data_IF_154963449975
#
_entry.id   IF_154963449975
#
_cell.length_a   1.000
_cell.length_b   1.000
_cell.length_c   1.000
_cell.angle_alpha   90.00
_cell.angle_beta   90.00
_cell.angle_gamma   90.00
#
_symmetry.space_group_name_H-M   'P 1'
#
loop_
_entity.id
_entity.type
_entity.pdbx_description
1 polymer ?
#
# COMPACT_ATOMS: atom_id res chain seq x y z
N UNK A 1 12.62 -16.51 -19.82
CA UNK A 1 11.63 -16.66 -18.59
C UNK A 1 12.28 -17.03 -17.69
N UNK A 2 11.65 -16.22 -16.26
CA UNK A 2 12.01 -15.93 -14.81
C UNK A 2 10.48 -16.07 -14.09
N UNK A 3 10.31 -16.79 -13.25
CA UNK A 3 9.09 -16.27 -11.87
C UNK A 3 9.46 -16.75 -10.89
N UNK A 4 9.26 -15.71 -10.04
CA UNK A 4 8.98 -16.02 -8.86
C UNK A 4 7.71 -15.66 -7.94
N UNK A 5 7.26 -16.55 -7.01
CA UNK A 5 6.08 -16.63 -5.99
C UNK A 5 6.48 -16.57 -4.73
N UNK A 6 6.15 -15.21 -4.16
CA UNK A 6 6.67 -15.23 -2.45
C UNK A 6 5.26 -14.99 -1.67
N UNK A 7 5.78 -15.63 -0.63
CA UNK A 7 4.70 -15.69 0.39
C UNK A 7 5.31 -15.49 1.77
N UNK A 8 4.12 -14.09 2.49
CA UNK A 8 4.80 -14.03 3.94
C UNK A 8 3.68 -13.91 4.60
N UNK A 9 3.85 -15.26 5.80
CA UNK A 9 2.68 -14.75 6.82
C UNK A 9 2.83 -14.64 7.84
N UNK A 10 2.20 -13.99 8.73
CA UNK A 10 2.69 -13.66 10.37
C UNK A 10 1.28 -13.69 11.00
N UNK A 11 1.00 -14.50 12.19
CA UNK A 11 0.06 -14.85 13.02
C UNK A 11 0.64 -14.55 14.28
N UNK A 12 0.25 -14.12 15.55
CA UNK A 12 -0.08 -14.17 16.60
C UNK A 12 -0.97 -13.27 17.93
N UNK A 13 -0.28 -13.32 18.48
CA UNK A 13 -0.83 -12.14 19.61
C UNK A 13 -0.16 -11.57 20.52
N UNK A 14 0.80 -10.26 21.02
CA UNK A 14 1.25 -10.08 21.69
C UNK A 14 1.41 -10.32 23.47
N UNK A 15 1.46 -9.86 24.75
CA UNK A 15 1.34 -9.84 25.62
C UNK A 15 -0.03 -10.04 26.83
N UNK A 16 -0.44 -8.68 25.37
CA UNK A 16 -1.75 -7.86 26.44
C UNK A 16 -2.61 -8.98 25.56
N UNK A 17 -3.97 -8.76 26.20
CA UNK A 17 -5.67 -8.81 25.68
C UNK A 17 -5.76 -7.98 24.77
N UNK A 18 -6.83 -8.00 23.49
CA UNK A 18 -7.04 -7.66 22.17
C UNK A 18 -5.75 -7.13 21.84
N UNK A 19 -4.20 -8.15 21.16
CA UNK A 19 -3.32 -7.79 20.52
C UNK A 19 -3.03 -8.67 19.68
N UNK A 20 -4.12 -9.27 19.32
CA UNK A 20 -3.99 -10.09 17.93
C UNK A 20 -3.71 -9.46 16.81
N UNK A 21 -2.67 -10.22 15.93
CA UNK A 21 -2.01 -9.75 14.45
C UNK A 21 -2.15 -10.42 13.47
N UNK A 22 -2.93 -10.32 12.84
CA UNK A 22 -2.67 -11.47 10.99
C UNK A 22 -2.27 -10.93 9.56
N UNK A 23 -1.07 -11.11 8.91
CA UNK A 23 -0.66 -10.67 8.17
C UNK A 23 -0.19 -11.97 7.07
N UNK A 24 -1.02 -11.75 5.31
CA UNK A 24 -0.63 -12.15 4.21
C UNK A 24 -0.66 -11.55 3.66
N UNK A 25 1.13 -11.26 2.58
CA UNK A 25 1.43 -11.08 1.49
C UNK A 25 2.24 -11.93 1.11
N UNK A 26 1.28 -11.72 -0.43
CA UNK A 26 1.61 -12.91 -2.00
C UNK A 26 2.02 -11.80 -2.60
N UNK A 27 2.87 -12.22 -3.17
CA UNK A 27 3.86 -11.63 -4.47
C UNK A 27 3.90 -12.55 -5.63
N UNK A 28 3.86 -12.11 -6.85
CA UNK A 28 4.19 -12.81 -7.93
C UNK A 28 5.21 -11.69 -9.14
N UNK A 29 6.08 -12.10 -8.98
CA UNK A 29 6.95 -11.35 -10.33
C UNK A 29 7.43 -12.18 -11.15
N UNK A 30 7.56 -11.19 -12.61
CA UNK A 30 7.51 -12.12 -13.52
C UNK A 30 8.55 -11.61 -14.59
N UNK A 31 9.53 -12.32 -15.51
CA UNK A 31 10.23 -11.59 -16.35
C UNK A 31 10.62 -12.77 -17.52
N UNK A 32 10.04 -11.98 -18.39
CA UNK A 32 9.91 -12.11 -20.04
C UNK A 32 11.01 -11.74 -20.91
N UNK A 33 12.01 -12.46 -21.53
CA UNK A 33 13.10 -11.83 -22.78
C UNK A 33 12.60 -12.88 -23.28
N UNK A 34 12.33 -12.48 -24.60
CA UNK A 34 12.15 -13.25 -25.98
C UNK A 34 13.48 -13.48 -26.52
N UNK A 35 13.97 -12.49 -26.27
CA UNK A 35 15.39 -11.98 -27.44
C UNK A 35 16.78 -11.02 -26.15
N UNK A 36 17.40 -10.73 -26.63
CA UNK A 36 18.19 -9.82 -26.30
C UNK A 36 17.89 -7.94 -26.22
N UNK A 37 16.76 -7.85 -27.12
CA UNK A 37 16.39 -6.18 -27.50
C UNK A 37 15.46 -6.47 -26.28
N UNK A 38 14.38 -6.97 -26.24
CA UNK A 38 13.15 -7.13 -25.39
C UNK A 38 13.15 -7.96 -24.08
N UNK A 39 12.71 -6.88 -23.00
CA UNK A 39 12.78 -7.47 -21.78
C UNK A 39 11.03 -6.78 -21.52
N UNK A 40 10.16 -7.99 -20.94
CA UNK A 40 9.05 -7.81 -20.14
C UNK A 40 9.05 -8.41 -18.49
N UNK A 41 8.77 -7.06 -17.75
CA UNK A 41 8.68 -7.45 -16.16
C UNK A 41 7.28 -7.34 -15.77
N UNK A 42 6.79 -8.07 -14.62
CA UNK A 42 5.30 -8.00 -14.25
C UNK A 42 5.79 -7.95 -12.61
N UNK A 43 4.58 -7.17 -11.79
CA UNK A 43 4.69 -7.69 -10.66
C UNK A 43 3.08 -7.45 -10.06
N UNK A 44 2.64 -8.36 -9.65
CA UNK A 44 1.44 -8.34 -9.08
C UNK A 44 1.64 -8.88 -7.14
N UNK A 45 0.64 -8.22 -6.67
CA UNK A 45 0.85 -8.19 -5.00
C UNK A 45 -0.29 -8.17 -4.73
N UNK A 46 -0.89 -9.16 -3.50
CA UNK A 46 -2.06 -9.10 -2.65
C UNK A 46 -1.56 -9.28 -1.40
N UNK A 47 -1.63 -7.84 -0.49
CA UNK A 47 -1.61 -8.18 1.16
C UNK A 47 -3.03 -7.83 1.56
N UNK A 48 -2.98 -8.53 3.22
CA UNK A 48 -4.22 -8.48 3.62
C UNK A 48 -3.50 -8.60 5.00
N UNK A 49 -3.89 -7.37 5.97
CA UNK A 49 -3.31 -7.68 6.79
C UNK A 49 -4.31 -6.76 8.46
N UNK A 50 -4.46 -7.47 9.25
CA UNK A 50 -5.48 -6.94 10.16
C UNK A 50 -4.70 -7.19 12.22
N UNK A 51 -4.74 -6.01 12.64
CA UNK A 51 -4.33 -5.86 14.04
C UNK A 51 -5.14 -5.56 15.05
N UNK A 52 -5.39 -6.55 16.44
CA UNK A 52 -6.03 -5.67 17.16
C UNK A 52 -5.21 -4.31 18.13
N UNK A 53 -5.72 -3.74 18.94
CA UNK A 53 -4.92 -2.49 19.03
C UNK A 53 -5.41 -2.87 20.71
N UNK A 54 -4.68 -3.02 21.85
CA UNK A 54 -4.96 -2.52 23.02
C UNK A 54 -5.44 -1.54 23.88
N UNK A 55 -4.80 -0.22 23.17
CA UNK A 55 -4.34 0.94 23.68
C UNK A 55 -3.75 1.15 24.39
N UNK A 56 -2.97 2.27 25.18
CA UNK A 56 -2.11 2.44 25.83
C UNK A 56 -2.28 2.83 27.31
N UNK A 57 -1.72 1.94 28.25
CA UNK A 57 -2.12 1.92 29.75
C UNK A 57 -1.57 3.15 30.65
N UNK A 58 -2.12 4.04 31.67
CA UNK A 58 -1.86 4.52 32.51
C UNK A 58 -0.60 4.27 33.67
N UNK A 59 -0.25 5.03 34.63
CA UNK A 59 0.25 3.61 35.20
C UNK A 59 -0.21 3.44 36.54
N UNK A 60 -1.59 3.63 36.40
CA UNK A 60 -2.63 3.23 37.58
C UNK A 60 -3.02 1.87 36.82
N UNK A 61 -3.57 1.78 35.38
CA UNK A 61 -3.84 1.17 34.72
C UNK A 61 -3.13 -0.46 34.58
N UNK A 62 -1.55 -0.24 34.40
CA UNK A 62 0.06 -1.08 34.54
C UNK A 62 -0.24 -1.35 35.70
N UNK A 63 -0.48 -0.81 36.84
CA UNK A 63 0.04 -1.67 38.41
C UNK A 63 -1.27 -2.02 38.40
N UNK A 64 -2.37 -1.85 38.12
CA UNK A 64 -3.45 -3.22 38.23
C UNK A 64 -4.04 -3.88 37.56
N UNK A 65 -3.15 -4.12 36.43
CA UNK A 65 -3.11 -5.05 35.83
C UNK A 65 -2.73 -4.63 34.13
N UNK A 66 -1.61 -5.31 33.88
CA UNK A 66 -0.27 -4.82 32.92
C UNK A 66 -0.98 -5.48 31.49
N UNK A 67 -1.68 -6.90 32.23
CA UNK A 67 -2.21 -7.31 30.73
C UNK A 67 -3.50 -6.74 29.88
N UNK A 68 -4.42 -6.14 30.39
CA UNK A 68 -5.41 -5.48 29.90
C UNK A 68 -5.63 -4.68 28.76
N UNK A 69 -6.99 -4.81 28.02
CA UNK A 69 -7.17 -3.89 27.13
C UNK A 69 -7.57 -2.80 27.26
N UNK A 70 -6.90 -1.47 27.41
CA UNK A 70 -8.26 -0.43 27.25
C UNK A 70 -9.08 0.25 26.40
N UNK A 71 -8.53 -0.75 25.22
CA UNK A 71 -9.72 -0.20 24.01
C UNK A 71 -9.76 -1.55 23.26
N UNK A 72 -10.84 -2.13 23.75
CA UNK A 72 -11.52 -3.52 23.13
C UNK A 72 -12.30 -3.16 22.23
N UNK A 73 -12.29 -1.97 21.52
CA UNK A 73 -13.02 -2.42 20.29
C UNK A 73 -12.16 -1.50 19.46
N UNK A 74 -10.88 -1.62 19.55
CA UNK A 74 -10.01 -0.89 18.37
C UNK A 74 -9.12 -1.47 17.55
N UNK A 75 -9.52 -1.84 16.37
CA UNK A 75 -8.66 -2.60 15.52
C UNK A 75 -8.45 -2.14 14.22
N UNK A 76 -7.06 -2.19 13.62
CA UNK A 76 -7.02 -1.89 12.30
C UNK A 76 -6.76 -2.96 11.24
N UNK A 77 -7.51 -2.59 9.88
CA UNK A 77 -6.92 -3.55 9.21
C UNK A 77 -7.09 -2.95 7.49
N UNK A 78 -5.98 -3.54 7.23
CA UNK A 78 -5.50 -3.07 5.81
C UNK A 78 -5.54 -4.29 4.72
N UNK A 79 -5.83 -3.93 3.33
CA UNK A 79 -6.00 -4.76 2.18
C UNK A 79 -5.37 -4.07 1.07
N UNK A 80 -4.34 -4.25 0.00
CA UNK A 80 -3.86 -4.09 -0.81
C UNK A 80 -3.73 -4.64 -1.81
N UNK A 81 -3.86 -4.53 -3.47
CA UNK A 81 -3.90 -5.10 -4.48
C UNK A 81 -3.06 -3.95 -5.31
N UNK A 82 -2.00 -4.87 -5.89
CA UNK A 82 -0.97 -3.69 -6.46
C UNK A 82 -0.97 -4.85 -7.93
N UNK A 83 -0.52 -3.58 -9.44
CA UNK A 83 -0.01 -4.66 -10.38
C UNK A 83 0.24 -3.50 -11.37
N UNK A 84 1.92 -3.78 -11.56
CA UNK A 84 2.79 -3.65 -12.28
C UNK A 84 3.42 -4.14 -13.83
N UNK A 85 3.55 -3.39 -14.53
CA UNK A 85 3.97 -3.92 -16.09
C UNK A 85 4.80 -3.05 -16.31
N UNK A 86 5.97 -3.48 -16.98
CA UNK A 86 7.24 -3.13 -17.17
C UNK A 86 7.81 -3.63 -18.70
N UNK A 87 7.95 -3.13 -19.63
CA UNK A 87 8.71 -2.97 -20.93
C UNK A 87 10.21 -2.52 -21.24
N UNK A 88 11.15 -3.39 -21.43
CA UNK A 88 11.85 -2.48 -21.69
C UNK A 88 12.46 -2.79 -22.93
N UNK A 89 13.10 -1.99 -24.20
CA UNK A 89 13.62 -2.12 -25.31
C UNK A 89 14.56 -1.63 -25.04
N UNK A 90 15.94 -2.47 -25.71
CA UNK A 90 17.72 -2.17 -25.63
C UNK A 90 17.89 -2.56 -27.11
N UNK A 91 18.33 -1.97 -28.33
CA UNK A 91 18.39 -2.70 -29.83
C UNK A 91 19.76 -2.48 -29.86
N UNK A 92 20.76 -2.07 -28.86
CA UNK A 92 21.83 -1.78 -28.88
C UNK A 92 22.47 -1.72 -27.51
N UNK A 93 23.67 -1.50 -27.10
CA UNK A 93 24.41 -1.22 -25.74
C UNK A 93 24.40 0.35 -25.87
N UNK A 94 23.97 1.07 -27.08
CA UNK A 94 23.88 2.61 -26.22
C UNK A 94 22.67 3.01 -26.39
N UNK A 95 21.97 2.62 -26.76
CA UNK A 95 20.27 3.17 -26.69
C UNK A 95 19.48 1.92 -25.74
N UNK A 96 18.44 2.51 -24.69
CA UNK A 96 17.64 2.06 -23.92
C UNK A 96 16.20 2.82 -23.31
N UNK A 97 15.09 2.22 -23.80
CA UNK A 97 14.28 2.38 -23.89
C UNK A 97 13.07 1.77 -22.65
N UNK A 98 12.44 2.40 -21.57
CA UNK A 98 11.64 1.78 -20.52
C UNK A 98 10.39 2.49 -20.49
N UNK A 99 9.50 1.70 -20.15
CA UNK A 99 8.20 1.66 -19.95
C UNK A 99 7.71 1.20 -18.96
N UNK A 100 6.51 1.82 -17.64
CA UNK A 100 6.48 1.02 -16.74
C UNK A 100 5.10 1.82 -15.99
N UNK A 101 4.09 0.85 -16.32
CA UNK A 101 2.89 1.26 -16.48
C UNK A 101 2.40 0.39 -14.86
N UNK A 102 1.56 1.46 -13.55
CA UNK A 102 1.27 0.55 -12.31
C UNK A 102 -0.03 1.10 -12.15
N UNK A 103 -0.74 0.15 -11.34
CA UNK A 103 -1.81 0.77 -10.66
C UNK A 103 -1.98 -0.50 -9.06
N UNK A 104 -2.47 0.53 -8.58
CA UNK A 104 -2.78 0.15 -6.83
C UNK A 104 -3.78 0.25 -6.39
N UNK A 105 -4.40 -0.33 -5.71
CA UNK A 105 -5.54 -0.17 -4.93
C UNK A 105 -5.13 -0.78 -3.14
N UNK A 106 -5.83 0.30 -2.45
CA UNK A 106 -5.45 -0.13 -0.87
C UNK A 106 -6.71 0.73 -0.37
N UNK A 107 -7.25 -0.39 0.57
CA UNK A 107 -8.33 0.10 1.22
C UNK A 107 -7.59 -0.30 2.52
N UNK A 108 -7.85 0.94 3.83
CA UNK A 108 -7.02 0.97 5.28
C UNK A 108 -8.83 0.95 5.38
N UNK A 109 -9.17 0.66 7.25
CA UNK A 109 -10.20 0.88 7.99
C UNK A 109 -9.82 0.56 8.96
N UNK A 110 -10.59 0.60 10.17
CA UNK A 110 -10.50 0.46 11.75
C UNK A 110 -11.79 0.54 12.22
N UNK A 111 -11.53 0.24 13.16
CA UNK A 111 -12.47 1.01 14.35
C UNK A 111 -11.86 1.14 15.46
N UNK A 112 -12.40 2.52 15.54
CA UNK A 112 -11.66 3.43 17.00
C UNK A 112 -12.96 4.13 18.02
N UNK A 113 -12.31 4.05 19.33
CA UNK A 113 -12.90 4.27 20.35
C UNK A 113 -12.37 5.74 20.44
N UNK A 114 -13.24 6.45 20.23
CA UNK A 114 -12.86 8.34 20.73
C UNK A 114 -13.67 8.56 21.70
N UNK A 115 -13.50 9.07 23.12
CA UNK A 115 -14.39 9.15 24.08
C UNK A 115 -15.59 8.26 24.03
N UNK A 116 -16.82 9.04 23.76
CA UNK A 116 -17.94 8.05 23.84
C UNK A 116 -18.33 7.99 22.76
N UNK A 117 -17.86 7.30 21.42
CA UNK A 117 -18.15 7.44 20.22
C UNK A 117 -16.94 6.06 19.79
N UNK A 118 -17.22 5.18 19.31
CA UNK A 118 -16.68 4.15 18.35
C UNK A 118 -16.85 4.52 17.18
N UNK A 119 -15.72 4.61 16.27
CA UNK A 119 -15.92 4.84 14.30
C UNK A 119 -15.04 3.79 13.95
N UNK A 120 -15.91 3.83 12.80
CA UNK A 120 -15.31 3.54 11.82
C UNK A 120 -15.29 3.85 10.53
N UNK A 121 -13.51 3.71 9.65
CA UNK A 121 -13.43 5.13 8.78
C UNK A 121 -12.69 4.39 8.15
N UNK A 122 -13.20 3.78 6.81
CA UNK A 122 -12.95 3.07 5.23
C UNK A 122 -12.36 4.22 4.73
N UNK A 123 -11.51 4.11 4.40
CA UNK A 123 -10.88 4.23 2.90
C UNK A 123 -9.74 3.72 2.14
N UNK A 124 -10.55 4.19 0.86
CA UNK A 124 -9.88 3.62 -0.82
C UNK A 124 -9.10 4.85 -1.13
N UNK A 125 -8.08 4.14 -1.61
CA UNK A 125 -6.50 4.84 -2.52
C UNK A 125 -6.78 4.44 -3.27
N UNK A 126 -6.88 4.82 -4.68
CA UNK A 126 -6.58 4.32 -6.00
C UNK A 126 -5.18 4.95 -6.62
N UNK A 127 -4.08 4.58 -6.99
CA UNK A 127 -3.03 5.09 -7.86
C UNK A 127 -2.44 4.61 -8.87
N UNK A 128 -2.36 4.82 -9.96
CA UNK A 128 -2.36 4.52 -11.03
C UNK A 128 -1.27 5.66 -11.75
N UNK A 129 -0.22 5.02 -12.41
CA UNK A 129 0.65 5.95 -13.50
C UNK A 129 1.73 5.03 -14.62
N UNK A 130 2.35 5.89 -15.11
CA UNK A 130 2.71 5.52 -16.47
C UNK A 130 4.61 6.55 -15.94
N UNK A 131 5.42 5.98 -16.54
CA UNK A 131 6.84 6.20 -16.21
C UNK A 131 7.72 5.83 -17.23
N UNK A 132 7.54 6.75 -18.85
CA UNK A 132 8.74 6.12 -19.82
C UNK A 132 9.83 6.99 -19.45
N UNK A 133 10.92 5.84 -19.99
CA UNK A 133 12.54 6.97 -19.71
C UNK A 133 13.03 6.20 -21.37
N UNK A 134 13.78 7.02 -21.33
CA UNK A 134 14.74 6.74 -22.33
C UNK A 134 15.98 7.17 -21.79
N UNK A 135 17.70 6.32 -21.99
CA UNK A 135 19.00 6.59 -21.97
C UNK A 135 19.55 6.56 -23.22
N UNK A 136 20.82 6.64 -22.96
CA UNK A 136 21.78 6.80 -24.41
C UNK A 136 22.83 6.86 -23.31
N UNK A 137 23.60 5.68 -23.82
CA UNK A 137 25.43 5.76 -23.34
C UNK A 137 26.24 6.64 -24.56
N UNK A 138 27.17 7.05 -24.76
CA UNK A 138 28.04 7.66 -25.28
C UNK A 138 29.64 7.34 -25.02
N UNK A 139 30.78 7.58 -25.61
CA UNK A 139 32.07 7.66 -25.21
C UNK A 139 32.57 9.39 -25.91
N UNK A 140 33.08 9.88 -24.89
CA UNK A 140 33.60 11.27 -24.93
C UNK A 140 35.32 11.00 -24.36
N UNK A 141 36.06 10.61 -25.56
CA UNK A 141 37.39 10.08 -25.35
C UNK A 141 37.56 8.57 -24.70
N UNK A 142 38.18 8.58 -23.78
CA UNK A 142 38.49 7.49 -22.96
C UNK A 142 37.20 7.08 -21.28
N UNK A 143 36.65 8.70 -21.62
CA UNK A 143 35.37 8.59 -20.39
C UNK A 143 33.89 8.04 -21.08
N UNK A 144 33.02 7.01 -20.66
CA UNK A 144 31.96 6.44 -20.69
C UNK A 144 30.62 7.65 -19.95
N UNK A 145 29.72 8.13 -20.81
CA UNK A 145 28.77 9.10 -20.47
C UNK A 145 27.26 8.33 -20.78
N UNK A 146 26.90 8.59 -19.83
CA UNK A 146 25.01 8.11 -19.98
C UNK A 146 24.17 9.73 -19.87
N UNK A 147 23.63 9.82 -20.77
CA UNK A 147 22.47 11.01 -20.57
C UNK A 147 20.48 10.03 -20.60
N UNK A 148 20.01 10.26 -19.83
CA UNK A 148 18.65 9.68 -19.58
C UNK A 148 17.71 10.93 -19.59
N UNK A 149 16.45 10.64 -19.82
CA UNK A 149 15.30 11.74 -20.23
C UNK A 149 14.12 10.51 -19.61
N UNK A 150 13.47 11.37 -18.65
CA UNK A 150 12.49 10.43 -18.43
C UNK A 150 11.06 11.48 -18.14
N UNK A 151 9.96 10.94 -17.91
CA UNK A 151 8.75 11.35 -17.63
C UNK A 151 7.50 10.82 -16.85
N UNK A 152 7.22 10.88 -15.70
CA UNK A 152 6.21 10.04 -14.87
C UNK A 152 5.05 11.18 -14.63
N UNK A 153 3.83 10.50 -14.74
CA UNK A 153 2.47 10.84 -14.70
C UNK A 153 2.37 9.64 -13.67
N UNK A 154 1.23 10.35 -12.63
CA UNK A 154 0.57 9.63 -11.17
C UNK A 154 -0.91 10.52 -11.49
N UNK A 155 -1.69 9.49 -10.94
CA UNK A 155 -2.81 10.03 -10.58
C UNK A 155 -3.56 9.21 -9.54
N UNK A 156 -3.75 10.09 -8.33
CA UNK A 156 -4.13 9.43 -7.31
C UNK A 156 -5.93 10.14 -7.13
N UNK A 157 -6.44 9.02 -6.37
CA UNK A 157 -7.83 9.18 -5.64
C UNK A 157 -7.77 8.16 -4.36
N UNK A 158 -9.10 9.01 -3.67
CA UNK A 158 -9.21 8.73 -2.14
C UNK A 158 -10.78 8.57 -2.11
N UNK A 159 -11.45 7.64 -1.49
CA UNK A 159 -12.75 8.18 -0.95
C UNK A 159 -12.37 7.80 0.83
N UNK A 160 -12.85 8.85 1.38
CA UNK A 160 -12.88 8.63 2.89
C UNK A 160 -14.45 8.46 3.06
N UNK A 161 -14.72 7.70 4.21
CA UNK A 161 -16.23 7.86 4.98
C UNK A 161 -15.58 7.59 6.55
N UNK A 162 -16.47 7.74 7.50
CA UNK A 162 -16.43 7.72 9.04
C UNK A 162 -17.66 7.54 9.74
N UNK A 163 -18.30 6.25 9.71
CA UNK A 163 -19.49 6.02 10.39
C UNK A 163 -19.07 6.07 11.97
N UNK A 164 -20.00 6.21 12.44
CA UNK A 164 -20.04 5.99 13.99
C UNK A 164 -21.41 5.68 14.68
N UNK A 165 -21.00 4.79 16.19
CA UNK A 165 -21.97 4.45 17.30
C UNK A 165 -21.37 5.17 18.32
N UNK A 166 -22.94 5.36 19.61
CA UNK A 166 -22.47 6.03 20.78
C UNK A 166 -21.66 4.35 21.34
N UNK A 167 -20.60 4.34 22.44
CA UNK A 167 -19.64 3.78 23.36
C UNK A 167 -20.57 2.40 24.13
N UNK A 168 -22.01 3.62 24.30
CA UNK A 168 -23.04 2.63 25.61
C UNK A 168 -23.95 2.27 24.55
N UNK A 169 -23.77 2.04 23.63
CA UNK A 169 -24.73 1.18 22.64
C UNK A 169 -24.42 -0.40 22.88
N UNK A 170 -22.78 -0.43 22.74
CA UNK A 170 -22.02 -2.01 22.68
C UNK A 170 -21.84 -2.44 21.30
N UNK A 171 -22.59 -1.74 20.24
CA UNK A 171 -22.23 -2.12 18.82
C UNK A 171 -21.42 -1.41 17.85
N UNK A 172 -20.48 -2.15 17.23
CA UNK A 172 -19.98 -1.46 16.23
C UNK A 172 -20.71 -0.78 15.15
N UNK A 173 -19.82 0.39 14.77
CA UNK A 173 -20.77 1.20 13.51
C UNK A 173 -20.60 0.25 12.23
N UNK A 174 -21.42 0.12 11.09
CA UNK A 174 -21.27 -0.29 9.89
C UNK A 174 -21.63 0.65 8.81
N UNK A 175 -21.47 0.24 7.39
CA UNK A 175 -22.09 1.12 6.54
C UNK A 175 -23.35 1.87 6.32
N UNK A 176 -24.55 1.05 7.31
CA UNK A 176 -25.21 1.79 7.44
C UNK A 176 -25.71 2.64 9.00
N UNK A 177 -24.91 2.68 9.72
CA UNK A 177 -24.56 3.92 10.88
C UNK A 177 -24.49 5.06 10.05
N UNK A 178 -24.88 5.95 11.18
CA UNK A 178 -24.50 7.96 10.97
C UNK A 178 -23.33 7.74 10.15
N UNK A 179 -22.93 8.79 9.73
CA UNK A 179 -21.49 9.20 9.66
C UNK A 179 -21.60 10.77 9.38
N UNK A 180 -20.24 10.97 10.09
CA UNK A 180 -19.90 12.46 9.74
C UNK A 180 -18.96 13.03 8.79
N UNK A 181 -18.54 11.76 7.80
CA UNK A 181 -17.53 11.96 6.97
C UNK A 181 -17.83 11.42 5.36
N UNK A 182 -17.98 12.29 4.44
CA UNK A 182 -17.43 11.44 3.12
C UNK A 182 -16.90 12.16 1.87
N UNK A 183 -15.93 12.63 1.98
CA UNK A 183 -14.81 13.10 1.14
C UNK A 183 -14.24 12.31 0.12
N UNK A 184 -14.27 12.80 -0.84
CA UNK A 184 -13.60 12.22 -1.84
C UNK A 184 -12.55 13.65 -2.25
N UNK A 185 -11.25 13.05 -3.22
CA UNK A 185 -9.97 13.85 -3.05
C UNK A 185 -9.62 12.84 -4.01
N UNK A 186 -8.69 13.85 -5.04
CA UNK A 186 -7.80 13.51 -6.54
C UNK A 186 -6.87 14.41 -6.74
N UNK A 187 -5.54 14.21 -7.04
CA UNK A 187 -4.40 14.95 -7.26
C UNK A 187 -3.85 13.96 -8.46
N UNK A 188 -3.43 15.21 -9.70
CA UNK A 188 -2.55 14.48 -10.57
C UNK A 188 -1.38 14.70 -10.34
N UNK A 189 0.30 14.22 -11.00
CA UNK A 189 1.53 14.58 -10.63
C UNK A 189 1.94 14.14 -11.86
N UNK A 190 2.85 15.49 -12.56
CA UNK A 190 3.34 15.46 -13.60
C UNK A 190 4.88 15.42 -13.30
N UNK A 191 6.05 15.24 -13.66
CA UNK A 191 7.89 14.82 -13.50
C UNK A 191 7.79 14.33 -14.45
N UNK A 192 8.88 15.54 -14.85
CA UNK A 192 10.61 15.36 -15.81
C UNK A 192 11.35 15.13 -15.38
N UNK A 193 12.36 14.45 -15.53
CA UNK A 193 13.50 14.80 -15.29
C UNK A 193 14.66 13.97 -16.19
N UNK A 194 16.09 14.62 -15.83
CA UNK A 194 17.34 14.68 -16.89
C UNK A 194 18.11 13.35 -15.86
#
# INVERSE_FOLDING_TARGET
FGTALLYSGTRGSDWREHSATRIDDLMLKSKYAPNEVHTFNSLLQYYDGEADMPGGLSRADYDADRWQSTRPYDRFWGRRKLASLGYQFQPDSQHKFNIQGFYTQTLRSGYLEQGKRITLSPRNYWVRGIEPRYSQSFMIGPSAHEVGVGYRYVNESTHEMRYYTATSSGQLPSGSSPYDRDTRSGTEAHAWYL
#
